data_IF_607166107978
#
_entry.id   IF_607166107978
#
_cell.length_a   1.000
_cell.length_b   1.000
_cell.length_c   1.000
_cell.angle_alpha   90.00
_cell.angle_beta   90.00
_cell.angle_gamma   90.00
#
_symmetry.space_group_name_H-M   'P 1'
#
loop_
_entity.id
_entity.type
_entity.pdbx_description
1 polymer ?
#
# COMPACT_ATOMS: atom_id res chain seq x y z
N UNK A 1 13.59 1.60 3.55
CA UNK A 1 12.88 1.15 2.18
C UNK A 1 12.06 2.76 2.29
N UNK A 2 12.10 2.83 1.52
CA UNK A 2 11.15 4.40 1.01
C UNK A 2 10.64 4.48 -0.49
N UNK A 3 9.36 4.38 -0.68
CA UNK A 3 8.66 4.56 -2.26
C UNK A 3 7.95 5.69 -1.70
N UNK A 4 8.03 6.52 -2.64
CA UNK A 4 7.54 7.93 -3.10
C UNK A 4 6.23 7.79 -3.45
N UNK A 5 5.22 8.66 -3.41
CA UNK A 5 3.88 8.40 -3.18
C UNK A 5 3.25 8.98 -5.14
N UNK A 6 4.39 8.91 -5.59
CA UNK A 6 4.06 9.38 -6.88
C UNK A 6 4.29 7.26 -7.79
N UNK A 7 5.24 6.98 -7.55
CA UNK A 7 5.74 5.66 -7.88
C UNK A 7 4.92 4.45 -7.47
N UNK A 8 4.21 5.01 -5.89
CA UNK A 8 2.84 3.87 -5.86
C UNK A 8 1.61 4.32 -6.51
N UNK A 9 1.16 5.68 -7.24
CA UNK A 9 0.69 6.12 -7.85
C UNK A 9 0.73 5.38 -8.94
N UNK A 10 1.68 5.15 -9.54
CA UNK A 10 1.88 4.74 -10.81
C UNK A 10 2.05 3.11 -11.10
N UNK A 11 2.28 2.12 -9.69
CA UNK A 11 1.78 0.91 -9.64
C UNK A 11 0.54 1.17 -9.06
N UNK A 12 -0.63 1.88 -8.59
CA UNK A 12 -1.87 1.41 -8.55
C UNK A 12 -2.69 1.67 -9.86
N UNK A 13 -2.21 2.93 -10.38
CA UNK A 13 -3.12 3.08 -11.80
C UNK A 13 -2.86 2.42 -12.94
N UNK A 14 -1.86 0.76 -12.94
CA UNK A 14 -1.56 -0.30 -13.82
C UNK A 14 -2.51 -1.41 -13.37
N UNK A 15 -3.37 -1.33 -12.09
CA UNK A 15 -3.98 -2.06 -11.33
C UNK A 15 -5.14 -2.15 -11.23
N UNK A 16 -5.68 -0.58 -11.01
CA UNK A 16 -7.07 -0.66 -10.49
C UNK A 16 -7.60 0.89 -11.09
N UNK A 17 -8.64 1.10 -11.63
CA UNK A 17 -9.47 2.55 -12.30
C UNK A 17 -9.70 3.33 -11.82
N UNK A 18 -9.53 4.70 -11.69
CA UNK A 18 -9.69 5.75 -10.95
C UNK A 18 -8.88 5.86 -9.99
N UNK A 19 -7.93 5.46 -9.61
CA UNK A 19 -7.17 5.50 -8.56
C UNK A 19 -7.33 7.19 -8.01
N UNK A 20 -7.51 7.08 -6.75
CA UNK A 20 -8.22 8.68 -5.92
C UNK A 20 -7.67 8.51 -4.79
N UNK A 21 -7.70 9.82 -3.80
CA UNK A 21 -7.42 10.01 -2.43
C UNK A 21 -5.71 8.99 -1.97
N UNK A 22 -4.79 8.87 -3.00
CA UNK A 22 -3.83 8.26 -2.32
C UNK A 22 -3.44 8.98 -1.08
N UNK A 23 -2.68 8.34 0.00
CA UNK A 23 -2.32 9.33 1.15
C UNK A 23 -1.57 8.02 2.14
N UNK A 24 -0.12 8.51 2.38
CA UNK A 24 0.71 7.98 3.35
C UNK A 24 -0.38 7.32 4.79
N UNK A 25 -0.69 6.62 5.16
CA UNK A 25 -0.45 6.15 6.48
C UNK A 25 0.21 6.33 7.31
N UNK A 26 0.98 5.16 7.25
CA UNK A 26 2.21 4.50 8.18
C UNK A 26 3.38 4.31 7.52
N UNK A 27 4.64 4.62 8.26
CA UNK A 27 6.12 4.05 7.76
C UNK A 27 6.76 3.30 9.01
N UNK A 28 7.44 2.48 8.86
CA UNK A 28 8.75 2.02 9.71
C UNK A 28 9.88 1.79 8.97
N UNK A 29 10.75 1.18 9.40
CA UNK A 29 12.28 0.89 9.04
C UNK A 29 12.23 0.18 7.30
N UNK A 30 11.40 -1.32 7.89
CA UNK A 30 11.59 -2.04 6.72
C UNK A 30 9.60 -2.22 5.93
N UNK A 31 8.76 -0.78 5.85
CA UNK A 31 7.55 -0.88 5.61
C UNK A 31 7.04 0.04 5.54
N UNK A 32 5.90 0.51 4.64
CA UNK A 32 5.47 1.81 4.24
C UNK A 32 3.49 1.39 4.28
N UNK A 33 3.10 1.83 4.01
CA UNK A 33 1.29 2.07 4.34
C UNK A 33 0.75 2.64 3.47
N UNK A 34 -0.16 2.66 2.23
CA UNK A 34 -0.62 4.24 1.67
C UNK A 34 -2.38 3.34 1.83
N UNK A 35 -2.84 4.58 2.23
CA UNK A 35 -4.62 4.42 2.31
C UNK A 35 -4.86 4.71 0.23
N UNK A 36 -5.90 3.92 -0.23
CA UNK A 36 -6.38 5.18 -1.42
C UNK A 36 -7.39 4.08 -1.85
N UNK A 37 -8.58 5.22 -2.50
CA UNK A 37 -9.82 4.72 -3.27
C UNK A 37 -9.74 4.50 -4.38
N UNK A 38 -10.75 3.58 -5.00
CA UNK A 38 -10.59 3.28 -7.02
C UNK A 38 -12.07 2.78 -7.03
N UNK A 39 -12.27 2.49 -8.19
CA UNK A 39 -14.07 2.21 -8.56
C UNK A 39 -14.21 1.31 -7.75
N UNK A 40 -13.59 0.10 -7.34
CA UNK A 40 -13.68 -1.30 -6.88
C UNK A 40 -14.00 -0.85 -4.97
N UNK A 41 -13.64 0.15 -4.66
CA UNK A 41 -13.82 0.21 -3.20
C UNK A 41 -12.69 1.13 -2.71
N UNK A 42 -12.50 1.16 -1.37
CA UNK A 42 -11.42 1.75 -0.04
C UNK A 42 -10.33 0.67 -0.24
N UNK A 43 -9.34 0.76 -0.36
CA UNK A 43 -7.94 -0.26 0.15
C UNK A 43 -6.73 0.22 0.63
N UNK A 44 -6.03 -0.46 1.38
CA UNK A 44 -5.15 0.06 1.72
C UNK A 44 -3.28 -1.05 0.99
N UNK A 45 -2.83 -0.19 0.48
CA UNK A 45 -1.25 -0.77 -0.17
C UNK A 45 -0.26 -0.56 1.08
N UNK A 46 0.14 -1.84 1.28
CA UNK A 46 1.08 -2.10 2.16
C UNK A 46 2.83 -2.51 1.18
N UNK A 47 3.22 -2.43 1.64
CA UNK A 47 5.03 -2.54 1.01
C UNK A 47 5.87 -3.07 1.96
N UNK A 48 6.97 -3.58 2.55
CA UNK A 48 7.40 -4.24 3.21
C UNK A 48 8.93 -4.74 2.18
N UNK A 49 10.20 -4.76 2.59
CA UNK A 49 11.06 -5.26 2.32
C UNK A 49 11.40 -6.80 2.65
N UNK A 50 10.41 -7.01 3.26
CA UNK A 50 10.57 -9.02 3.57
C UNK A 50 9.05 -9.33 3.33
N UNK A 51 8.86 -10.47 2.86
CA UNK A 51 7.08 -10.83 2.06
C UNK A 51 6.79 -11.30 3.44
N UNK A 52 7.55 -11.92 4.44
CA UNK A 52 7.40 -12.51 5.96
C UNK A 52 6.49 -11.33 6.74
N UNK A 53 6.94 -10.38 6.67
CA UNK A 53 5.94 -9.33 7.19
C UNK A 53 4.35 -9.36 7.00
N UNK A 54 4.22 -9.69 6.05
CA UNK A 54 2.61 -9.60 5.35
C UNK A 54 1.93 -11.13 5.98
N UNK A 55 3.25 -11.96 6.86
CA UNK A 55 2.27 -13.18 7.13
C UNK A 55 1.92 -13.26 8.49
N UNK A 56 2.71 -12.21 9.05
CA UNK A 56 1.93 -11.63 10.64
C UNK A 56 0.67 -11.65 11.00
N UNK A 57 0.13 -10.91 9.94
CA UNK A 57 -1.55 -10.77 9.59
C UNK A 57 -1.89 -11.80 9.45
N UNK A 58 -1.36 -13.78 9.34
CA UNK A 58 -1.84 -14.76 9.15
C UNK A 58 -2.20 -15.21 10.78
N UNK A 59 -1.56 -15.05 11.47
CA UNK A 59 -1.74 -14.43 12.90
C UNK A 59 -1.72 -14.12 13.61
N UNK A 60 -2.24 -12.78 13.71
CA UNK A 60 -3.60 -11.84 13.97
C UNK A 60 -4.93 -12.09 14.25
N UNK A 61 -4.88 -13.02 14.79
CA UNK A 61 -6.39 -13.11 15.62
C UNK A 61 -7.18 -12.03 16.07
#
# INVERSE_FOLDING_TARGET
MHIEINEATIFLSKKFDDVTHLRHLAEGWWAQAFSFSCKEGKFVLRVSAHPQDFLKDKFAL
#
